data_IF_574106227831
#
_entry.id   IF_574106227831
#
_cell.length_a   1.000
_cell.length_b   1.000
_cell.length_c   1.000
_cell.angle_alpha   90.00
_cell.angle_beta   90.00
_cell.angle_gamma   90.00
#
_symmetry.space_group_name_H-M   'P 1'
#
loop_
_entity.id
_entity.type
_entity.pdbx_description
1 polymer ?
#
# COMPACT_ATOMS: atom_id res chain seq x y z
N UNK A 1 29.91 6.41 6.41
CA UNK A 1 30.20 5.96 7.99
C UNK A 1 28.86 5.82 8.32
N UNK A 2 28.42 4.88 9.02
CA UNK A 2 27.18 4.93 10.08
C UNK A 2 27.23 4.49 11.41
N UNK A 3 26.23 5.44 11.97
CA UNK A 3 25.97 5.79 13.26
C UNK A 3 25.18 4.57 14.10
N UNK A 4 25.45 3.62 15.02
CA UNK A 4 24.95 3.04 15.75
C UNK A 4 24.11 3.51 17.19
N UNK A 5 22.55 3.12 17.21
CA UNK A 5 21.91 3.90 18.73
C UNK A 5 23.20 3.42 19.58
N UNK A 6 23.99 2.71 19.52
CA UNK A 6 24.99 2.92 20.23
C UNK A 6 26.60 3.33 20.43
N UNK A 7 26.16 4.37 19.67
CA UNK A 7 27.72 5.09 19.44
C UNK A 7 28.65 4.50 18.53
N UNK A 8 28.70 3.56 18.29
CA UNK A 8 29.28 2.60 17.07
C UNK A 8 29.65 3.45 15.83
N UNK A 9 30.68 3.92 15.62
CA UNK A 9 30.80 4.02 13.82
C UNK A 9 30.93 3.38 13.16
N UNK A 10 30.39 2.41 12.19
CA UNK A 10 31.13 1.41 11.35
C UNK A 10 31.42 2.26 10.27
N UNK A 11 33.42 1.74 10.28
CA UNK A 11 33.86 2.53 9.22
C UNK A 11 33.41 2.31 7.89
N UNK A 12 33.00 3.05 6.75
CA UNK A 12 33.02 2.92 5.51
C UNK A 12 34.01 2.31 4.99
N UNK A 13 33.58 1.26 4.33
CA UNK A 13 34.26 0.05 3.95
C UNK A 13 34.73 0.67 2.19
N UNK A 14 33.98 1.40 2.08
CA UNK A 14 34.62 1.84 0.52
C UNK A 14 34.12 3.58 0.92
N UNK A 15 34.80 4.58 0.07
CA UNK A 15 34.58 5.75 -0.30
C UNK A 15 34.35 6.08 -1.57
N UNK A 16 32.82 6.31 -1.56
CA UNK A 16 32.20 6.49 -2.88
C UNK A 16 32.49 8.01 -3.55
N UNK A 17 33.33 7.21 -4.82
CA UNK A 17 33.16 9.09 -5.38
C UNK A 17 31.86 10.04 -6.27
N UNK A 18 32.20 11.21 -6.45
CA UNK A 18 30.69 11.84 -6.81
C UNK A 18 29.76 11.71 -7.72
N UNK A 19 30.68 10.23 -8.70
CA UNK A 19 29.44 10.25 -9.89
C UNK A 19 29.25 8.73 -9.41
N UNK A 20 29.62 8.26 -8.25
CA UNK A 20 29.02 6.84 -7.50
C UNK A 20 27.96 7.46 -6.57
N UNK A 21 28.42 8.46 -6.00
CA UNK A 21 27.04 9.04 -4.64
C UNK A 21 26.21 9.90 -5.74
N UNK A 22 25.84 9.95 -6.92
CA UNK A 22 25.55 10.61 -8.18
C UNK A 22 24.23 9.75 -8.25
N UNK A 23 24.65 8.39 -8.59
CA UNK A 23 24.20 7.26 -8.80
C UNK A 23 23.02 6.88 -7.98
N UNK A 24 23.75 6.73 -6.51
CA UNK A 24 23.15 6.05 -5.31
C UNK A 24 22.04 7.29 -5.03
N UNK A 25 22.42 8.52 -4.88
CA UNK A 25 21.22 9.70 -4.86
C UNK A 25 20.01 8.74 -5.74
N UNK A 26 20.38 8.67 -7.02
CA UNK A 26 19.40 8.70 -7.81
C UNK A 26 18.65 7.61 -7.70
N UNK A 27 19.40 6.74 -7.17
CA UNK A 27 18.54 5.35 -6.45
C UNK A 27 17.21 5.55 -5.50
N UNK A 28 18.22 6.32 -4.25
CA UNK A 28 17.44 6.87 -3.26
C UNK A 28 16.19 7.40 -3.24
N UNK A 29 16.40 8.69 -4.73
CA UNK A 29 15.07 9.20 -4.60
C UNK A 29 14.09 8.64 -5.45
N UNK A 30 14.44 7.77 -6.37
CA UNK A 30 13.58 6.54 -6.95
C UNK A 30 12.91 5.59 -5.71
N UNK A 31 14.05 5.20 -5.26
CA UNK A 31 13.33 4.42 -4.04
C UNK A 31 11.84 5.44 -3.10
N UNK A 32 12.05 6.65 -3.20
CA UNK A 32 10.95 7.66 -2.57
C UNK A 32 9.79 7.45 -4.05
N UNK A 33 10.46 8.24 -4.84
CA UNK A 33 9.32 8.27 -5.72
C UNK A 33 8.42 7.02 -6.28
N UNK A 34 8.90 5.78 -5.81
CA UNK A 34 8.36 4.69 -6.38
C UNK A 34 6.66 4.46 -4.84
N UNK A 35 7.14 5.35 -3.86
CA UNK A 35 5.99 5.33 -2.72
C UNK A 35 6.16 3.97 -1.48
N UNK A 36 7.46 3.17 -2.08
CA UNK A 36 7.99 2.13 -0.65
C UNK A 36 9.48 2.75 -0.67
N UNK A 37 9.30 3.50 0.12
CA UNK A 37 11.14 4.20 1.15
C UNK A 37 10.74 3.83 2.17
N UNK A 38 12.04 2.37 2.47
CA UNK A 38 13.15 1.83 1.46
C UNK A 38 12.38 0.50 1.82
N UNK A 39 12.38 -1.24 0.96
CA UNK A 39 12.23 -2.07 1.19
C UNK A 39 13.29 -2.68 0.69
N UNK A 40 13.11 -4.27 0.71
CA UNK A 40 14.17 -5.52 0.46
C UNK A 40 13.61 -4.96 -1.60
N UNK A 41 12.92 -4.85 -1.78
CA UNK A 41 12.04 -5.35 -3.34
C UNK A 41 13.19 -4.65 -3.98
N UNK A 42 13.52 -3.11 -3.84
CA UNK A 42 14.54 -2.48 -4.40
C UNK A 42 16.30 -2.50 -4.10
N UNK A 43 16.30 -3.57 -3.58
CA UNK A 43 18.11 -4.04 -3.54
C UNK A 43 18.76 -5.09 -4.87
N UNK A 44 19.73 -4.56 -5.14
CA UNK A 44 20.59 -5.62 -6.20
C UNK A 44 20.22 -6.98 -5.70
N UNK A 45 20.95 -6.81 -4.21
CA UNK A 45 20.83 -8.17 -3.58
C UNK A 45 19.74 -8.31 -2.30
N UNK A 46 18.79 -9.21 -2.32
CA UNK A 46 18.19 -9.17 -1.51
C UNK A 46 18.88 -9.70 0.10
N UNK A 47 19.35 -10.26 0.18
CA UNK A 47 20.14 -11.32 1.23
C UNK A 47 21.28 -10.11 1.79
N UNK A 48 21.66 -9.47 1.39
CA UNK A 48 22.06 -8.12 2.50
C UNK A 48 21.32 -7.67 3.58
N UNK A 49 19.84 -7.14 2.97
CA UNK A 49 18.92 -6.97 3.98
C UNK A 49 19.06 -7.84 5.68
N UNK A 50 19.10 -9.10 5.41
CA UNK A 50 18.95 -9.96 6.23
C UNK A 50 20.15 -10.52 6.78
N UNK A 51 21.29 -10.08 6.34
CA UNK A 51 23.25 -10.41 6.75
C UNK A 51 23.32 -9.78 6.90
N UNK A 52 23.59 -8.39 7.12
CA UNK A 52 23.84 -6.98 7.45
C UNK A 52 22.94 -6.68 9.11
N UNK A 53 23.67 -6.09 9.82
CA UNK A 53 23.55 -5.81 10.94
C UNK A 53 22.59 -4.30 11.00
N UNK A 54 22.49 -3.66 9.70
CA UNK A 54 21.67 -2.23 9.21
C UNK A 54 21.38 -2.76 7.60
N UNK A 55 20.09 -2.00 7.49
CA UNK A 55 19.37 -2.24 5.89
C UNK A 55 20.06 -1.51 5.01
N UNK A 56 20.72 -2.14 4.02
CA UNK A 56 22.34 -1.84 3.06
C UNK A 56 21.65 -0.46 1.87
N UNK A 57 21.21 0.29 2.31
CA UNK A 57 20.49 1.49 1.46
C UNK A 57 21.58 1.65 -0.08
N UNK A 58 23.11 1.36 0.35
CA UNK A 58 23.83 1.20 -0.54
C UNK A 58 24.17 0.42 -1.37
N UNK A 59 23.21 -0.62 -1.44
CA UNK A 59 23.07 -1.40 -2.45
C UNK A 59 21.73 -1.53 -3.07
N UNK A 60 20.75 -0.38 -3.08
CA UNK A 60 19.78 0.28 -3.89
C UNK A 60 20.02 -0.32 -5.56
N UNK A 61 19.22 -0.67 -5.80
CA UNK A 61 19.06 -0.68 -7.60
C UNK A 61 17.62 -0.47 -8.58
N UNK A 62 16.69 0.82 -7.72
CA UNK A 62 15.61 1.15 -8.45
C UNK A 62 15.25 1.24 -8.99
N UNK A 63 16.48 1.87 -9.94
CA UNK A 63 16.36 2.69 -11.58
C UNK A 63 16.77 1.08 -12.29
N UNK A 64 16.84 0.22 -11.86
CA UNK A 64 17.00 -0.68 -13.21
C UNK A 64 16.20 -1.96 -12.39
N UNK A 65 14.84 -1.79 -11.99
CA UNK A 65 13.66 -2.50 -11.73
C UNK A 65 12.57 -1.89 -12.36
N UNK A 66 12.31 -3.17 -13.52
CA UNK A 66 10.75 -2.29 -13.32
C UNK A 66 9.78 -3.03 -13.28
N UNK A 67 9.13 -2.03 -12.69
CA UNK A 67 8.06 -2.66 -11.43
C UNK A 67 6.78 -3.16 -12.14
N UNK A 68 6.25 -3.69 -11.41
CA UNK A 68 4.81 -3.97 -11.76
C UNK A 68 3.81 -2.96 -11.35
N UNK A 69 3.74 -2.95 -9.90
CA UNK A 69 2.88 -1.16 -9.65
C UNK A 69 2.73 -0.50 -10.81
N UNK A 70 4.05 0.26 -11.51
CA UNK A 70 4.05 1.20 -12.21
C UNK A 70 3.41 0.92 -13.36
N UNK A 71 3.86 -0.35 -13.93
CA UNK A 71 3.24 -0.21 -14.59
C UNK A 71 1.93 -1.33 -14.99
N UNK A 72 1.01 -1.06 -13.52
CA UNK A 72 -0.77 -1.18 -13.51
C UNK A 72 -0.75 0.03 -13.94
N UNK A 73 -0.08 0.72 -12.81
CA UNK A 73 -0.86 2.33 -12.91
C UNK A 73 -0.72 3.00 -14.40
N UNK A 74 0.14 2.93 -14.67
CA UNK A 74 0.50 3.12 -16.60
C UNK A 74 -0.53 2.88 -17.31
N UNK A 75 -0.88 1.27 -16.93
CA UNK A 75 -2.05 0.79 -17.83
C UNK A 75 -3.58 1.38 -17.49
N UNK A 76 -3.27 1.57 -16.41
CA UNK A 76 -4.99 2.56 -15.34
C UNK A 76 -4.78 3.38 -16.40
N UNK A 77 -3.99 4.41 -16.52
CA UNK A 77 -4.18 5.88 -16.76
C UNK A 77 -4.42 5.60 -18.58
N UNK A 78 -3.49 4.85 -19.33
CA UNK A 78 -3.72 4.56 -20.51
C UNK A 78 -5.63 4.37 -20.61
N UNK A 79 -5.79 3.65 -20.02
CA UNK A 79 -7.57 3.16 -20.26
C UNK A 79 -8.30 4.18 -19.88
N UNK A 80 -7.79 5.45 -18.72
CA UNK A 80 -8.78 6.04 -18.47
C UNK A 80 -8.72 7.43 -19.29
N UNK A 81 -7.60 7.56 -20.45
CA UNK A 81 -7.56 8.68 -21.07
C UNK A 81 -8.25 8.28 -22.29
N UNK A 82 -8.22 6.82 -22.92
CA UNK A 82 -8.82 6.35 -23.26
C UNK A 82 -10.41 6.52 -23.28
N UNK A 83 -11.41 6.30 -22.07
CA UNK A 83 -12.20 6.39 -21.68
C UNK A 83 -12.79 8.09 -22.05
N UNK A 84 -11.89 8.98 -21.02
CA UNK A 84 -12.29 10.30 -21.48
C UNK A 84 -12.50 11.18 -23.02
N UNK A 85 -11.38 10.14 -23.37
CA UNK A 85 -11.12 10.68 -25.47
C UNK A 85 -12.87 10.62 -25.86
N UNK A 86 -13.35 8.87 -25.36
CA UNK A 86 -14.18 8.55 -25.94
C UNK A 86 -15.64 8.89 -25.09
N UNK A 87 -15.72 9.83 -23.87
CA UNK A 87 -16.96 10.55 -23.32
C UNK A 87 -17.02 11.55 -24.20
N UNK A 88 -15.59 12.24 -24.82
CA UNK A 88 -15.46 13.60 -25.51
C UNK A 88 -15.78 14.11 -27.33
N UNK A 89 -15.88 12.30 -27.76
CA UNK A 89 -16.46 12.39 -29.11
C UNK A 89 -15.04 11.85 -29.94
N UNK A 90 -13.89 11.93 -28.98
CA UNK A 90 -12.91 11.42 -29.90
C UNK A 90 -12.21 10.17 -29.93
N UNK A 91 -13.24 9.63 -30.76
CA UNK A 91 -13.17 7.90 -30.68
C UNK A 91 -11.84 7.51 -31.09
N UNK A 92 -10.92 8.00 -32.40
CA UNK A 92 -9.73 7.61 -32.96
C UNK A 92 -8.72 7.55 -31.49
N UNK A 93 -8.57 9.13 -31.03
CA UNK A 93 -7.38 8.68 -30.30
C UNK A 93 -8.11 8.56 -28.66
N UNK A 94 -9.04 7.51 -28.52
CA UNK A 94 -9.28 6.42 -27.31
C UNK A 94 -9.35 4.91 -28.07
N UNK A 95 -9.18 5.37 -29.40
CA UNK A 95 -8.67 3.31 -29.91
C UNK A 95 -7.24 3.62 -29.76
N UNK A 96 -6.20 4.70 -30.01
CA UNK A 96 -4.66 4.78 -30.15
C UNK A 96 -4.52 4.47 -28.83
N UNK A 97 -4.83 5.17 -27.43
CA UNK A 97 -4.32 4.91 -26.46
C UNK A 97 -5.30 3.43 -25.73
N UNK A 98 -5.80 3.08 -26.30
CA UNK A 98 -6.66 1.55 -25.92
C UNK A 98 -5.59 0.94 -26.32
N UNK A 99 -4.96 0.68 -27.58
CA UNK A 99 -4.15 -0.52 -27.97
C UNK A 99 -2.74 0.64 -27.72
N UNK A 100 -2.35 1.36 -26.86
CA UNK A 100 -0.83 1.16 -25.85
C UNK A 100 -1.35 0.39 -24.75
N UNK A 101 -2.64 0.56 -24.35
CA UNK A 101 -2.89 -0.23 -22.61
C UNK A 101 -2.89 -1.76 -22.94
N UNK A 102 -3.42 -2.38 -24.19
CA UNK A 102 -3.39 -3.58 -24.79
C UNK A 102 -1.90 -4.06 -24.79
N UNK A 103 -0.73 -3.19 -25.87
CA UNK A 103 0.39 -3.87 -25.79
C UNK A 103 1.26 -3.58 -24.35
N UNK A 104 0.84 -2.72 -23.26
CA UNK A 104 1.39 -2.36 -21.77
C UNK A 104 0.89 -3.77 -21.18
N UNK A 105 -0.59 -4.21 -21.24
CA UNK A 105 -0.54 -5.85 -20.47
C UNK A 105 -0.20 -6.98 -21.42
N UNK A 106 -0.12 -7.26 -22.57
CA UNK A 106 0.71 -8.11 -23.21
C UNK A 106 2.27 -7.73 -22.62
N UNK A 107 2.83 -6.87 -22.37
CA UNK A 107 4.14 -7.02 -22.51
C UNK A 107 4.79 -7.56 -20.80
N UNK A 108 3.74 -6.67 -20.21
CA UNK A 108 4.04 -7.18 -18.66
C UNK A 108 3.87 -8.73 -18.34
N UNK A 109 2.36 -8.97 -19.41
CA UNK A 109 2.11 -10.75 -18.65
C UNK A 109 3.73 -11.56 -19.31
N UNK A 110 4.08 -11.16 -20.52
CA UNK A 110 5.09 -11.87 -21.18
C UNK A 110 6.30 -11.57 -20.29
N UNK A 111 6.49 -10.55 -19.70
CA UNK A 111 7.94 -10.13 -19.09
C UNK A 111 7.87 -10.32 -17.51
N UNK A 112 6.86 -10.50 -16.83
CA UNK A 112 6.54 -10.05 -15.11
C UNK A 112 5.75 -11.27 -14.90
N UNK A 113 5.30 -11.90 -15.10
CA UNK A 113 3.77 -13.36 -14.90
C UNK A 113 5.04 -14.78 -14.89
N UNK A 114 4.62 -15.06 -13.96
CA UNK A 114 5.43 -16.52 -14.14
C UNK A 114 4.30 -17.71 -13.54
N UNK A 115 4.24 -18.31 -14.84
CA UNK A 115 3.28 -19.44 -15.00
C UNK A 115 3.08 -20.78 -13.73
N UNK A 116 4.92 -20.61 -13.65
CA UNK A 116 4.55 -21.88 -12.36
C UNK A 116 4.56 -21.25 -10.84
N UNK A 117 4.64 -20.30 -10.57
CA UNK A 117 4.40 -19.46 -9.73
C UNK A 117 2.78 -18.58 -9.29
N UNK A 118 2.24 -18.46 -10.42
CA UNK A 118 1.37 -18.12 -10.26
C UNK A 118 0.96 -16.54 -9.92
N UNK A 119 2.55 -16.17 -9.78
CA UNK A 119 2.32 -14.28 -9.37
C UNK A 119 3.27 -13.50 -10.71
N UNK A 120 2.69 -12.15 -10.67
CA UNK A 120 3.85 -11.16 -10.95
C UNK A 120 4.90 -11.30 -10.31
N UNK A 121 6.21 -10.57 -11.05
CA UNK A 121 6.95 -10.30 -10.27
C UNK A 121 8.17 -9.33 -10.51
N UNK A 122 8.58 -7.97 -10.91
CA UNK A 122 9.15 -7.35 -11.42
C UNK A 122 10.38 -7.37 -12.05
N UNK A 123 10.79 -7.28 -13.38
CA UNK A 123 11.80 -7.18 -13.53
C UNK A 123 12.64 -6.71 -13.63
N UNK A 124 13.93 -7.26 -13.28
CA UNK A 124 15.62 -6.73 -13.20
C UNK A 124 16.67 -6.33 -14.37
N UNK A 125 16.42 -5.40 -14.84
CA UNK A 125 17.39 -4.97 -15.92
C UNK A 125 18.81 -5.57 -15.88
N UNK A 126 19.41 -5.75 -14.35
CA UNK A 126 20.85 -5.54 -14.32
C UNK A 126 20.94 -6.96 -14.45
N UNK A 127 19.98 -7.77 -14.06
CA UNK A 127 20.21 -9.63 -14.05
C UNK A 127 19.64 -10.06 -15.24
N UNK A 128 18.77 -9.31 -16.35
CA UNK A 128 17.68 -9.58 -16.94
C UNK A 128 16.95 -10.72 -16.65
N UNK A 129 16.43 -10.97 -15.25
CA UNK A 129 15.44 -11.82 -14.95
C UNK A 129 14.36 -11.64 -14.02
N UNK A 130 13.55 -12.39 -13.65
CA UNK A 130 12.38 -11.61 -12.90
C UNK A 130 13.02 -11.62 -11.85
N UNK A 131 12.63 -10.94 -10.69
CA UNK A 131 13.16 -10.85 -9.00
C UNK A 131 12.29 -12.16 -8.56
N UNK A 132 12.25 -13.06 -8.65
CA UNK A 132 11.42 -14.57 -7.68
C UNK A 132 11.73 -14.50 -6.10
N UNK A 133 12.85 -14.62 -6.52
CA UNK A 133 13.25 -15.14 -5.07
C UNK A 133 14.41 -14.54 -4.14
N UNK A 134 13.99 -14.78 -2.66
CA UNK A 134 14.73 -13.88 -1.62
C UNK A 134 15.19 -15.05 -0.97
N UNK A 135 16.41 -14.52 0.00
CA UNK A 135 16.79 -15.81 0.88
C UNK A 135 15.56 -15.81 1.76
N UNK A 136 15.54 -17.10 2.66
CA UNK A 136 15.06 -17.25 3.75
C UNK A 136 15.26 -16.87 4.87
N UNK A 137 13.88 -16.37 5.94
CA UNK A 137 14.43 -15.29 7.15
C UNK A 137 13.63 -16.26 8.21
N UNK A 138 13.33 -15.84 9.43
CA UNK A 138 13.09 -16.78 10.38
C UNK A 138 11.58 -16.42 10.41
N UNK A 139 10.86 -15.97 9.71
CA UNK A 139 9.23 -16.01 9.67
C UNK A 139 8.99 -16.86 8.15
N UNK A 140 9.94 -17.07 7.70
CA UNK A 140 9.24 -18.08 5.93
C UNK A 140 8.90 -19.06 6.38
N UNK A 141 7.56 -19.50 5.59
CA UNK A 141 6.64 -20.71 5.88
C UNK A 141 6.98 -21.55 4.21
N UNK A 142 6.84 -23.29 4.91
CA UNK A 142 6.20 -23.67 3.71
C UNK A 142 5.35 -23.58 2.07
N UNK A 143 4.51 -22.67 2.04
CA UNK A 143 4.03 -22.21 1.00
C UNK A 143 4.87 -21.02 0.23
N UNK A 144 6.12 -20.89 0.84
CA UNK A 144 6.99 -20.11 0.40
C UNK A 144 8.19 -20.04 -0.12
N UNK A 145 8.16 -21.91 0.56
CA UNK A 145 10.03 -22.37 0.78
C UNK A 145 9.80 -23.16 -0.82
N UNK A 146 8.33 -23.71 -0.54
CA UNK A 146 8.36 -25.62 -1.32
C UNK A 146 8.55 -25.53 -2.86
N UNK A 147 8.18 -23.98 -3.36
CA UNK A 147 8.46 -24.03 -5.13
C UNK A 147 9.84 -23.24 -4.79
N UNK A 148 10.49 -22.84 -4.01
CA UNK A 148 11.77 -22.38 -4.17
C UNK A 148 13.12 -22.86 -4.54
N UNK A 149 14.25 -22.48 -5.01
CA UNK A 149 15.34 -22.77 -4.58
C UNK A 149 16.40 -23.45 -3.16
N UNK A 150 17.14 -24.44 -2.69
CA UNK A 150 17.35 -24.41 -1.32
C UNK A 150 18.04 -23.47 -0.69
N UNK A 151 17.83 -23.08 0.47
CA UNK A 151 17.89 -21.41 0.83
C UNK A 151 17.31 -19.96 0.47
N UNK A 152 16.03 -20.08 -0.39
CA UNK A 152 15.89 -19.39 -0.96
C UNK A 152 13.95 -19.65 -0.62
N UNK A 153 13.24 -18.41 -0.69
CA UNK A 153 11.96 -18.77 -0.91
C UNK A 153 11.43 -17.82 -1.63
N UNK A 154 10.47 -17.73 -1.88
CA UNK A 154 9.39 -17.39 -3.39
C UNK A 154 9.08 -15.58 -2.73
N UNK A 155 9.50 -14.82 -3.24
CA UNK A 155 9.50 -13.18 -2.88
C UNK A 155 7.62 -13.17 -3.54
N UNK A 156 7.31 -11.98 -1.95
CA UNK A 156 5.89 -11.73 -2.15
C UNK A 156 6.16 -10.42 -1.67
N UNK A 157 5.62 -9.39 -2.61
CA UNK A 157 5.15 -8.53 -2.40
C UNK A 157 3.91 -7.74 -2.90
N UNK A 158 2.72 -7.36 -2.08
CA UNK A 158 1.47 -6.63 -2.56
C UNK A 158 1.34 -6.07 -3.81
N UNK A 159 2.49 -5.59 -4.60
CA UNK A 159 2.49 -4.68 -5.73
C UNK A 159 2.25 -5.97 -7.10
N UNK A 160 2.44 -7.33 -6.59
CA UNK A 160 1.85 -8.06 -7.47
C UNK A 160 0.94 -8.65 -7.58
N UNK A 161 -0.23 -7.65 -6.92
CA UNK A 161 -1.39 -7.72 -6.89
C UNK A 161 -2.76 -6.43 -7.85
N UNK A 162 -1.15 -5.87 -8.20
CA UNK A 162 -1.56 -4.22 -8.87
C UNK A 162 -2.44 -4.56 -10.22
N UNK A 163 -1.98 -5.64 -11.24
CA UNK A 163 -2.65 -6.04 -12.61
C UNK A 163 -4.00 -6.31 -12.26
N UNK A 164 -4.49 -6.62 -10.86
CA UNK A 164 -6.11 -7.08 -11.17
C UNK A 164 -6.39 -6.36 -10.65
N UNK A 165 -5.76 -5.16 -9.68
CA UNK A 165 -6.68 -4.34 -9.30
C UNK A 165 -6.87 -3.72 -10.35
N UNK A 166 -5.83 -2.76 -11.10
CA UNK A 166 -5.74 -2.21 -12.44
C UNK A 166 -6.58 -2.74 -13.76
N UNK A 167 -7.13 -3.29 -13.96
CA UNK A 167 -7.41 -4.18 -14.83
C UNK A 167 -5.82 -4.75 -16.03
N UNK A 168 -4.90 -4.36 -15.75
CA UNK A 168 -3.96 -4.99 -16.72
C UNK A 168 -3.68 -6.21 -16.58
N UNK A 169 -3.59 -7.01 -15.88
CA UNK A 169 -3.71 -8.66 -16.22
C UNK A 169 -4.98 -8.94 -17.91
N UNK A 170 -4.17 -9.87 -18.09
CA UNK A 170 -5.01 -10.52 -19.07
C UNK A 170 -6.34 -11.12 -18.93
N UNK A 171 -7.35 -10.94 -20.05
CA UNK A 171 -8.59 -10.97 -19.36
C UNK A 171 -8.50 -13.11 -19.23
N UNK A 172 -7.70 -13.63 -19.94
CA UNK A 172 -7.64 -15.20 -19.39
C UNK A 172 -7.23 -15.33 -17.87
N UNK A 173 -6.84 -14.43 -17.40
CA UNK A 173 -6.25 -14.27 -16.03
C UNK A 173 -7.25 -13.33 -14.97
N UNK A 174 -7.74 -12.32 -15.22
CA UNK A 174 -8.77 -11.40 -14.50
C UNK A 174 -10.30 -11.95 -14.51
N UNK A 175 -10.32 -11.96 -15.76
CA UNK A 175 -12.08 -12.90 -15.66
C UNK A 175 -12.11 -14.27 -15.97
N UNK A 176 -11.34 -14.98 -14.99
CA UNK A 176 -11.39 -16.48 -14.57
C UNK A 176 -11.22 -16.41 -13.15
N UNK A 177 -12.37 -16.93 -12.60
CA UNK A 177 -12.44 -16.62 -10.61
C UNK A 177 -11.52 -18.11 -10.37
N UNK A 178 -10.99 -18.99 -11.39
CA UNK A 178 -9.83 -20.19 -10.52
C UNK A 178 -8.68 -19.80 -11.13
N UNK A 179 -8.53 -18.91 -12.00
CA UNK A 179 -7.56 -18.37 -12.26
C UNK A 179 -6.58 -17.22 -11.24
N UNK A 180 -7.65 -16.59 -10.73
CA UNK A 180 -7.49 -15.80 -10.04
C UNK A 180 -7.44 -16.22 -8.41
N UNK A 181 -8.28 -16.98 -7.73
CA UNK A 181 -7.87 -18.20 -6.61
C UNK A 181 -6.55 -18.09 -6.47
N UNK A 182 -6.23 -19.18 -7.91
CA UNK A 182 -4.56 -19.15 -7.76
C UNK A 182 -3.45 -18.34 -7.40
N UNK A 183 -3.96 -17.24 -8.25
CA UNK A 183 -3.07 -16.11 -7.93
C UNK A 183 -2.97 -15.88 -6.75
N UNK A 184 -3.82 -15.56 -5.98
CA UNK A 184 -4.66 -14.78 -4.37
C UNK A 184 -4.32 -16.46 -3.39
N UNK A 185 -3.65 -17.45 -3.79
CA UNK A 185 -3.52 -18.38 -2.87
C UNK A 185 -2.48 -18.03 -1.78
N UNK A 186 -1.20 -17.66 -1.98
CA UNK A 186 -0.73 -17.22 -0.83
C UNK A 186 -1.42 -16.25 0.25
N UNK A 187 -2.38 -15.30 -0.34
CA UNK A 187 -3.40 -13.73 0.36
C UNK A 187 -4.03 -14.95 1.76
N UNK A 188 -4.57 -15.92 0.82
CA UNK A 188 -5.47 -17.08 1.63
C UNK A 188 -4.54 -17.24 2.93
N UNK A 189 -3.14 -17.97 2.36
CA UNK A 189 -2.46 -19.00 3.21
C UNK A 189 -2.15 -17.85 4.50
N UNK A 190 -1.92 -16.50 3.99
CA UNK A 190 -1.63 -15.64 4.80
C UNK A 190 -1.93 -15.10 5.85
N UNK A 191 -3.93 -15.14 5.48
CA UNK A 191 -4.65 -14.90 6.26
C UNK A 191 -4.72 -15.88 7.58
N UNK A 192 -4.18 -17.20 7.53
CA UNK A 192 -4.70 -18.41 8.35
C UNK A 192 -3.80 -18.18 9.16
N UNK A 193 -2.31 -17.25 8.80
CA UNK A 193 -1.47 -17.09 10.39
C UNK A 193 -0.66 -15.80 10.50
N UNK A 194 -1.49 -15.01 10.04
CA UNK A 194 -0.94 -13.54 9.81
C UNK A 194 -1.95 -12.79 10.75
N UNK A 195 -1.79 -12.71 12.19
CA UNK A 195 -3.46 -12.01 12.60
C UNK A 195 -3.42 -10.80 12.16
N UNK A 196 -3.10 -9.94 12.10
CA UNK A 196 -3.07 -8.52 11.85
C UNK A 196 -3.49 -7.94 10.06
N UNK A 197 -3.58 -8.87 9.43
CA UNK A 197 -3.44 -8.47 7.73
C UNK A 197 -2.26 -8.81 7.08
N UNK A 198 -2.20 -8.55 5.53
CA UNK A 198 -1.02 -8.67 5.05
C UNK A 198 -0.15 -8.02 5.07
N UNK A 199 1.60 -8.35 4.93
CA UNK A 199 2.48 -7.32 5.19
C UNK A 199 2.81 -7.09 3.76
N UNK A 200 3.91 -5.87 3.86
CA UNK A 200 4.20 -5.22 2.45
C UNK A 200 4.91 -6.63 1.33
N UNK A 201 5.70 -6.83 1.87
CA UNK A 201 6.63 -8.03 1.67
C UNK A 201 6.82 -9.05 2.53
N UNK A 202 7.37 -10.23 2.48
CA UNK A 202 7.26 -11.73 3.01
C UNK A 202 8.92 -11.69 3.27
N UNK A 203 9.80 -10.46 3.67
CA UNK A 203 11.10 -10.38 4.42
C UNK A 203 11.53 -9.52 5.80
N UNK A 204 11.84 -9.90 6.91
CA UNK A 204 12.09 -8.79 7.88
C UNK A 204 13.30 -8.08 7.54
N UNK A 205 13.45 -6.79 7.47
CA UNK A 205 14.66 -6.31 7.09
C UNK A 205 14.86 -5.07 8.02
N UNK A 206 13.40 -4.77 9.07
CA UNK A 206 13.35 -3.99 10.11
C UNK A 206 13.08 -2.03 9.08
N UNK A 207 12.67 -2.34 7.56
CA UNK A 207 12.27 -1.30 6.93
C UNK A 207 10.72 -0.69 6.86
N UNK A 208 10.56 -0.33 6.23
CA UNK A 208 9.03 0.49 6.65
C UNK A 208 8.19 -0.36 5.36
N UNK A 209 8.20 -0.74 4.85
CA UNK A 209 7.57 -1.09 3.80
C UNK A 209 8.13 -2.11 3.49
N UNK A 210 8.59 -3.30 4.47
CA UNK A 210 8.89 -4.84 4.59
C UNK A 210 8.13 -5.08 5.59
N UNK A 211 7.84 -6.84 6.13
CA UNK A 211 7.62 -7.59 6.77
C UNK A 211 8.25 -6.54 7.97
N UNK A 212 7.44 -6.64 9.40
CA UNK A 212 5.91 -6.93 9.44
C UNK A 212 5.25 -5.89 9.05
N UNK A 213 4.91 -4.96 8.61
CA UNK A 213 4.35 -3.76 8.55
C UNK A 213 3.24 -3.66 6.76
N UNK A 214 2.22 -3.71 7.58
CA UNK A 214 0.95 -3.70 6.84
C UNK A 214 0.25 -2.11 6.76
N UNK A 215 0.36 -1.85 5.32
CA UNK A 215 0.06 -0.55 4.74
C UNK A 215 -1.56 -0.53 4.27
N UNK A 216 -2.56 0.30 4.79
CA UNK A 216 -3.81 0.27 4.23
C UNK A 216 -4.18 0.36 3.09
N UNK A 217 -3.18 0.94 1.81
CA UNK A 217 -3.17 1.25 0.27
C UNK A 217 -2.99 0.23 -0.43
N UNK A 218 -1.91 -1.02 0.17
CA UNK A 218 -1.93 -2.10 -0.28
C UNK A 218 -3.29 -3.07 0.09
N UNK A 219 -3.49 -3.06 1.44
CA UNK A 219 -4.96 -3.71 1.49
C UNK A 219 -6.01 -3.64 0.70
N UNK A 220 -6.20 -2.37 0.59
CA UNK A 220 -7.12 -2.13 -0.66
C UNK A 220 -7.04 -2.82 -2.03
N UNK A 221 -5.80 -2.30 -2.57
CA UNK A 221 -5.53 -3.49 -3.65
C UNK A 221 -5.45 -4.46 -3.92
N UNK A 222 -5.35 -5.07 -2.76
CA UNK A 222 -5.77 -6.89 -2.39
C UNK A 222 -7.06 -7.53 -3.18
N UNK A 223 -8.45 -6.13 -1.69
CA UNK A 223 -9.47 -6.17 -1.64
C UNK A 223 -9.93 -5.90 -2.85
N UNK A 224 -9.52 -4.87 -3.97
CA UNK A 224 -10.45 -4.15 -5.16
C UNK A 224 -10.06 -5.00 -5.93
N UNK A 225 -8.81 -5.64 -6.04
CA UNK A 225 -8.72 -6.63 -7.36
C UNK A 225 -9.84 -7.73 -7.50
N UNK A 226 -10.00 -8.52 -5.90
CA UNK A 226 -10.75 -9.42 -6.19
C UNK A 226 -12.50 -9.48 -6.34
N UNK A 227 -12.80 -7.72 -5.64
CA UNK A 227 -14.21 -7.21 -6.18
C UNK A 227 -14.54 -6.90 -7.29
N UNK A 228 -13.52 -6.78 -8.39
CA UNK A 228 -13.84 -6.49 -9.54
C UNK A 228 -13.72 -7.85 -10.62
N UNK A 229 -13.55 -9.14 -10.06
CA UNK A 229 -13.44 -10.51 -10.55
C UNK A 229 -15.06 -10.65 -11.20
N UNK A 230 -15.36 -10.83 -12.47
CA UNK A 230 -16.73 -10.85 -12.61
C UNK A 230 -16.87 -12.68 -12.59
N UNK A 231 -18.37 -12.71 -12.42
CA UNK A 231 -18.99 -14.16 -12.23
C UNK A 231 -19.15 -14.79 -13.70
N UNK A 232 -17.97 -15.35 -14.15
CA UNK A 232 -18.08 -15.98 -15.35
C UNK A 232 -18.76 -16.88 -16.07
N UNK A 233 -19.08 -17.54 -15.07
CA UNK A 233 -20.16 -18.64 -14.69
C UNK A 233 -21.94 -18.24 -14.13
N UNK A 234 -21.77 -17.30 -13.86
CA UNK A 234 -22.89 -16.82 -12.68
C UNK A 234 -22.23 -16.83 -11.49
N UNK A 235 -23.01 -16.40 -10.59
CA UNK A 235 -22.81 -15.96 -8.54
C UNK A 235 -22.74 -17.53 -8.72
N UNK A 236 -23.43 -18.37 -8.69
CA UNK A 236 -23.37 -19.46 -7.90
C UNK A 236 -22.21 -20.51 -8.20
N UNK A 237 -21.04 -19.51 -9.07
CA UNK A 237 -19.88 -20.45 -9.40
C UNK A 237 -18.70 -20.22 -8.09
N UNK A 238 -18.57 -21.64 -7.33
CA UNK A 238 -17.80 -21.63 -6.21
C UNK A 238 -16.53 -20.93 -6.39
N UNK A 239 -16.00 -21.04 -7.65
CA UNK A 239 -14.62 -20.61 -7.40
C UNK A 239 -14.79 -18.59 -7.28
N UNK A 240 -16.00 -18.25 -7.79
CA UNK A 240 -16.66 -16.59 -7.57
C UNK A 240 -16.78 -16.43 -5.99
N UNK A 241 -17.71 -17.39 -5.75
CA UNK A 241 -17.82 -17.31 -4.04
C UNK A 241 -16.72 -17.18 -3.22
N UNK A 242 -15.74 -17.97 -3.44
CA UNK A 242 -14.33 -18.29 -2.69
C UNK A 242 -14.08 -16.76 -2.95
N UNK A 243 -13.90 -16.31 -4.17
CA UNK A 243 -13.24 -15.17 -4.26
C UNK A 243 -13.63 -13.75 -3.50
N UNK A 244 -15.12 -13.72 -3.63
CA UNK A 244 -15.80 -12.66 -2.99
C UNK A 244 -15.68 -12.74 -1.30
N UNK A 245 -15.56 -14.27 -0.94
CA UNK A 245 -15.71 -14.98 0.45
C UNK A 245 -14.41 -14.04 1.02
N UNK A 246 -13.13 -14.38 0.31
CA UNK A 246 -11.81 -14.14 -0.08
C UNK A 246 -11.78 -12.51 0.31
N UNK A 247 -12.03 -11.91 -0.12
CA UNK A 247 -12.16 -10.31 -0.39
C UNK A 247 -12.19 -9.49 0.91
N UNK A 248 -14.26 -10.41 1.12
CA UNK A 248 -14.95 -10.18 2.84
C UNK A 248 -14.03 -10.26 3.85
N UNK A 249 -13.10 -11.51 3.70
CA UNK A 249 -12.36 -12.13 4.70
C UNK A 249 -10.63 -10.67 5.23
N UNK A 250 -10.66 -10.77 3.50
CA UNK A 250 -9.29 -9.57 3.89
C UNK A 250 -10.00 -7.89 4.42
N UNK A 251 -11.14 -7.75 4.14
CA UNK A 251 -11.48 -6.75 4.51
C UNK A 251 -12.09 -6.48 6.13
N UNK A 252 -12.48 -7.88 6.56
CA UNK A 252 -12.65 -7.81 8.02
C UNK A 252 -11.30 -7.73 8.81
N UNK A 253 -10.52 -8.54 8.42
CA UNK A 253 -9.06 -8.44 8.48
C UNK A 253 -8.50 -7.07 8.94
N UNK A 254 -8.56 -6.16 8.15
CA UNK A 254 -7.83 -4.95 7.92
C UNK A 254 -9.14 -4.23 8.91
N UNK A 255 -10.34 -3.81 9.50
CA UNK A 255 -11.71 -3.69 9.91
C UNK A 255 -10.86 -4.15 11.54
N UNK A 256 -10.47 -5.32 11.36
CA UNK A 256 -9.86 -5.81 13.13
C UNK A 256 -9.27 -5.26 13.34
N UNK A 257 -8.00 -4.92 12.75
CA UNK A 257 -6.65 -4.90 12.80
C UNK A 257 -6.92 -3.49 13.23
N UNK A 258 -7.73 -2.37 12.35
CA UNK A 258 -7.17 -1.04 12.96
C UNK A 258 -8.31 -0.24 14.44
N UNK A 259 -9.55 -1.40 14.30
CA UNK A 259 -10.36 -1.07 15.37
C UNK A 259 -9.68 -1.55 16.61
N UNK A 260 -9.09 -2.93 16.95
CA UNK A 260 -8.76 -3.35 18.23
C UNK A 260 -7.30 -2.42 18.48
N UNK A 261 -6.70 -1.82 17.22
CA UNK A 261 -5.60 -0.90 17.72
C UNK A 261 -5.81 0.48 18.26
N UNK A 262 -6.81 1.40 17.43
CA UNK A 262 -7.84 2.04 17.86
C UNK A 262 -8.46 2.04 19.39
N UNK A 263 -8.64 0.86 19.35
CA UNK A 263 -9.38 0.56 21.03
C UNK A 263 -8.13 0.34 22.09
N UNK A 264 -6.84 -0.13 22.07
CA UNK A 264 -6.04 -0.50 22.83
C UNK A 264 -5.31 0.97 23.09
N UNK A 265 -5.50 2.11 22.15
CA UNK A 265 -5.19 3.21 21.93
C UNK A 265 -5.88 4.33 22.94
N UNK A 266 -7.27 3.78 23.59
CA UNK A 266 -8.34 4.54 24.08
C UNK A 266 -9.29 4.84 23.54
N UNK A 267 -9.67 3.64 22.01
CA UNK A 267 -11.06 4.13 21.42
C UNK A 267 -12.11 4.01 22.67
N UNK A 268 -12.95 4.38 22.50
CA UNK A 268 -14.11 4.20 23.34
C UNK A 268 -15.76 4.26 22.75
N UNK A 269 -16.68 3.53 22.78
CA UNK A 269 -18.25 3.80 22.35
C UNK A 269 -18.81 3.48 23.67
N UNK A 270 -20.03 3.80 23.20
CA UNK A 270 -21.14 3.15 24.34
C UNK A 270 -21.25 1.56 24.44
N UNK A 271 -20.91 1.11 23.78
CA UNK A 271 -20.66 -0.54 23.41
C UNK A 271 -19.18 -1.30 23.34
N UNK A 272 -18.40 -0.30 22.99
CA UNK A 272 -16.75 -0.84 23.58
C UNK A 272 -16.65 0.21 24.74
N UNK A 273 -16.56 0.30 25.91
CA UNK A 273 -15.95 0.89 26.63
C UNK A 273 -14.37 1.03 26.79
N UNK A 274 -13.80 2.31 27.06
CA UNK A 274 -12.31 2.73 27.47
C UNK A 274 -11.39 1.43 28.10
N UNK A 275 -10.58 0.70 27.81
CA UNK A 275 -9.48 0.03 28.46
C UNK A 275 -9.09 0.71 30.05
N UNK A 276 -8.86 -0.83 31.14
CA UNK A 276 -8.05 0.30 32.23
C UNK A 276 -7.11 0.51 31.99
N UNK A 277 -6.11 1.95 32.25
CA UNK A 277 -4.55 2.54 32.50
C UNK A 277 -4.99 3.45 31.56
N UNK A 278 -5.55 3.89 30.60
CA UNK A 278 -5.99 4.93 29.92
C UNK A 278 -6.45 6.10 30.78
N UNK A 279 -6.15 7.44 30.07
CA UNK A 279 -6.70 8.53 30.79
C UNK A 279 -7.92 9.40 29.78
N UNK A 280 -8.70 9.97 30.20
CA UNK A 280 -9.78 10.66 29.90
C UNK A 280 -9.64 11.36 28.38
N UNK A 281 -8.14 11.94 28.34
CA UNK A 281 -7.52 12.03 26.94
C UNK A 281 -7.53 11.18 25.74
N UNK A 282 -7.64 10.02 26.28
CA UNK A 282 -6.87 9.28 25.02
C UNK A 282 -8.41 8.64 24.26
N UNK A 283 -8.61 9.44 23.41
CA UNK A 283 -9.57 8.93 22.16
C UNK A 283 -9.37 8.11 21.29
N UNK A 284 -8.07 7.14 21.42
CA UNK A 284 -8.00 6.38 20.35
C UNK A 284 -6.95 6.48 19.16
N UNK A 285 -6.52 6.13 18.70
CA UNK A 285 -5.30 6.35 17.12
C UNK A 285 -5.40 5.43 15.95
N UNK A 286 -5.32 5.85 15.16
CA UNK A 286 -5.33 5.56 13.87
C UNK A 286 -3.70 5.42 13.60
N UNK A 287 -3.11 5.21 12.98
CA UNK A 287 -1.46 4.90 12.60
C UNK A 287 -1.70 4.64 10.94
N UNK A 288 -0.22 5.15 10.31
CA UNK A 288 0.31 5.10 9.16
C UNK A 288 -0.05 3.73 8.51
N UNK A 289 0.36 2.58 9.36
CA UNK A 289 0.60 1.44 9.28
C UNK A 289 0.46 0.64 9.94
N UNK A 290 0.40 -1.08 10.12
CA UNK A 290 -0.14 -1.93 11.33
C UNK A 290 0.82 -2.54 10.64
N UNK A 291 0.41 -3.87 12.11
CA UNK A 291 1.33 -4.91 12.21
C UNK A 291 0.80 -5.87 11.86
N UNK A 292 1.58 -7.15 11.22
CA UNK A 292 0.95 -8.40 10.33
C UNK A 292 0.77 -9.72 11.63
N UNK A 293 1.44 -9.39 12.58
CA UNK A 293 1.09 -10.45 13.76
C UNK A 293 0.32 -10.60 14.60
N UNK A 294 -0.29 -8.94 15.13
CA UNK A 294 -1.18 -8.71 15.60
C UNK A 294 -2.52 -7.88 15.28
N UNK A 295 -3.17 -7.74 16.02
CA UNK A 295 -4.87 -7.30 15.40
C UNK A 295 -4.36 -5.80 16.47
N UNK A 296 -4.05 -5.10 17.47
CA UNK A 296 -3.81 -4.44 18.50
C UNK A 296 -2.94 -3.39 18.12
N UNK A 297 -1.63 -3.49 17.50
CA UNK A 297 -0.66 -2.36 16.95
C UNK A 297 -0.37 -1.82 15.64
N UNK A 298 0.44 -0.57 16.34
CA UNK A 298 0.88 0.07 14.85
C UNK A 298 2.34 -1.04 14.37
N UNK A 299 2.26 -0.51 13.48
CA UNK A 299 3.75 -0.90 12.28
C UNK A 299 4.97 -0.37 12.92
N UNK A 300 5.93 -0.72 12.74
CA UNK A 300 7.64 0.40 12.76
C UNK A 300 8.18 0.43 11.98
N UNK A 301 9.50 0.72 12.13
CA UNK A 301 10.66 0.58 11.24
C UNK A 301 10.82 1.50 10.12
N UNK A 302 11.87 1.73 9.73
CA UNK A 302 12.18 2.21 8.45
C UNK A 302 13.23 3.75 9.37
N UNK A 303 13.06 5.30 8.36
CA UNK A 303 13.64 6.42 8.69
C UNK A 303 12.80 6.74 9.72
N UNK A 304 12.01 6.65 9.91
CA UNK A 304 10.77 7.50 11.06
C UNK A 304 10.08 6.63 11.82
N UNK A 305 9.50 7.41 12.86
CA UNK A 305 8.78 7.34 13.93
C UNK A 305 7.28 7.04 13.11
N UNK A 306 6.45 6.16 13.35
CA UNK A 306 5.31 5.77 13.16
C UNK A 306 3.91 7.14 12.96
N UNK A 307 3.71 7.46 12.25
CA UNK A 307 2.52 8.92 12.14
C UNK A 307 1.47 8.63 12.73
N UNK A 308 0.65 9.66 13.58
CA UNK A 308 -1.00 9.35 13.89
C UNK A 308 -1.85 10.02 13.11
N UNK A 309 -3.24 9.63 12.77
CA UNK A 309 -4.20 10.25 12.23
C UNK A 309 -4.49 10.03 10.83
N UNK A 310 -3.48 8.91 10.31
CA UNK A 310 -3.47 8.71 8.94
C UNK A 310 -4.29 8.99 7.94
N UNK A 311 -4.39 9.49 6.77
CA UNK A 311 -5.52 9.93 5.48
C UNK A 311 -5.91 8.55 4.72
N UNK A 312 -4.75 7.58 4.54
CA UNK A 312 -5.34 6.21 3.67
C UNK A 312 -5.89 5.67 4.65
N UNK A 313 -5.63 5.63 5.89
CA UNK A 313 -6.15 4.94 6.60
C UNK A 313 -7.42 4.55 7.17
N UNK A 314 -8.07 6.17 7.12
CA UNK A 314 -9.50 6.80 7.48
C UNK A 314 -10.10 6.40 6.01
N UNK A 315 -9.43 6.30 5.08
CA UNK A 315 -9.80 6.31 3.54
C UNK A 315 -10.21 4.73 2.91
N UNK A 316 -9.37 4.00 3.24
CA UNK A 316 -9.51 2.87 3.49
C UNK A 316 -10.07 1.60 4.44
N UNK A 317 -10.44 2.35 5.20
CA UNK A 317 -11.37 1.42 6.13
C UNK A 317 -13.04 2.75 5.59
N UNK A 318 -13.10 3.42 5.38
CA UNK A 318 -14.61 4.16 5.04
C UNK A 318 -14.79 3.32 3.75
N UNK A 319 -13.90 2.82 2.52
CA UNK A 319 -13.86 2.24 1.89
C UNK A 319 -14.65 0.41 2.17
N UNK A 320 -13.72 0.18 2.72
CA UNK A 320 -13.79 -1.21 3.39
C UNK A 320 -15.03 -1.07 4.29
N UNK A 321 -15.94 -0.49 4.85
CA UNK A 321 -17.32 -0.12 5.50
C UNK A 321 -18.26 0.29 4.43
N UNK A 322 -18.57 0.67 3.53
CA UNK A 322 -19.19 0.97 1.96
C UNK A 322 -19.18 -0.29 1.06
N UNK A 323 -18.27 -1.17 1.11
CA UNK A 323 -17.82 -2.00 0.23
C UNK A 323 -18.61 -3.18 0.75
N UNK A 324 -18.13 -3.86 1.80
CA UNK A 324 -18.88 -4.82 2.73
C UNK A 324 -20.45 -4.75 3.26
N UNK A 325 -20.13 -3.68 4.15
CA UNK A 325 -21.11 -3.17 4.66
C UNK A 325 -21.71 -4.32 5.70
N UNK A 326 -23.16 -4.78 5.66
CA UNK A 326 -23.67 -6.24 6.27
C UNK A 326 -23.15 -7.25 6.52
N UNK A 327 -22.23 -7.76 5.50
CA UNK A 327 -21.48 -8.33 5.95
C UNK A 327 -20.20 -8.45 6.63
N UNK A 328 -19.65 -7.11 6.91
CA UNK A 328 -18.91 -7.04 8.17
C UNK A 328 -19.29 -7.48 9.40
N UNK A 329 -18.35 -7.87 10.40
CA UNK A 329 -19.15 -8.18 11.85
C UNK A 329 -18.04 -7.38 12.79
N UNK A 330 -18.87 -6.77 13.59
CA UNK A 330 -18.20 -5.86 14.87
C UNK A 330 -17.02 -6.92 15.21
N UNK A 331 -15.59 -6.26 15.38
CA UNK A 331 -14.49 -7.13 15.60
C UNK A 331 -14.23 -7.15 17.30
N UNK A 332 -13.72 -8.64 17.30
CA UNK A 332 -13.54 -8.59 18.92
C UNK A 332 -12.21 -8.86 19.27
N UNK A 333 -11.93 -7.80 19.54
CA UNK A 333 -10.85 -8.02 20.35
C UNK A 333 -9.93 -9.10 21.55
N UNK A 334 -10.83 -9.49 21.79
CA UNK A 334 -10.34 -10.44 22.88
C UNK A 334 -9.88 -9.77 24.36
N UNK A 335 -9.04 -10.33 24.86
CA UNK A 335 -8.69 -9.97 26.19
C UNK A 335 -7.31 -8.64 26.17
N UNK A 336 -7.16 -7.88 25.41
CA UNK A 336 -6.30 -6.87 24.86
C UNK A 336 -6.14 -6.10 26.25
N UNK A 337 -5.39 -5.33 26.92
CA UNK A 337 -4.53 -4.49 27.45
C UNK A 337 -4.17 -2.84 26.79
N UNK A 338 -4.44 -2.09 27.53
CA UNK A 338 -3.89 -0.52 27.10
C UNK A 338 -2.30 -0.42 26.74
N UNK A 339 -2.43 0.30 25.27
CA UNK A 339 -1.36 0.47 24.71
C UNK A 339 -0.37 1.24 25.42
N UNK A 340 0.74 1.29 25.55
CA UNK A 340 1.64 2.11 26.07
C UNK A 340 1.39 3.47 25.12
N UNK A 341 0.71 4.50 25.33
CA UNK A 341 0.24 6.10 24.74
C UNK A 341 1.12 6.70 25.10
N UNK A 342 1.84 6.71 26.75
CA UNK A 342 2.29 7.76 26.91
C UNK A 342 4.24 7.21 27.44
N UNK A 343 4.91 6.81 26.82
CA UNK A 343 6.15 7.09 26.39
C UNK A 343 6.98 8.14 27.35
N UNK A 344 7.89 7.81 28.09
CA UNK A 344 8.65 8.97 28.99
C UNK A 344 8.64 9.97 28.39
N UNK A 345 8.23 11.25 29.01
CA UNK A 345 8.71 12.74 29.89
C UNK A 345 9.35 13.44 27.96
N UNK A 346 9.64 13.06 27.12
CA UNK A 346 10.35 13.85 26.01
C UNK A 346 9.36 13.74 24.41
N UNK A 347 8.45 12.70 24.76
CA UNK A 347 7.21 12.70 23.98
C UNK A 347 6.00 13.39 24.38
N UNK A 348 5.52 13.96 25.67
CA UNK A 348 4.48 14.12 26.11
C UNK A 348 4.64 15.82 25.69
N UNK A 349 5.73 16.53 25.24
CA UNK A 349 5.94 17.67 24.75
C UNK A 349 5.17 18.07 23.31
N UNK A 350 5.65 16.72 22.30
CA UNK A 350 5.44 16.82 21.10
C UNK A 350 4.38 16.73 20.91
N UNK A 351 2.97 16.32 21.91
CA UNK A 351 1.18 15.98 22.15
C UNK A 351 0.54 17.22 21.81
N UNK A 352 1.22 18.14 22.11
CA UNK A 352 0.48 19.45 22.19
C UNK A 352 0.82 20.29 20.70
N UNK A 353 2.08 19.89 20.14
CA UNK A 353 2.46 20.54 18.55
C UNK A 353 1.89 19.92 17.89
N UNK A 354 1.53 18.32 17.65
CA UNK A 354 1.46 17.61 16.78
C UNK A 354 -0.02 17.66 15.88
N UNK A 355 0.12 18.33 14.76
CA UNK A 355 -1.02 18.86 14.09
C UNK A 355 -1.83 17.56 13.18
N UNK A 356 -3.14 17.24 14.28
CA UNK A 356 -3.53 16.08 13.53
C UNK A 356 -3.42 15.94 12.08
N UNK A 357 -2.99 14.51 11.71
CA UNK A 357 -3.35 14.46 10.21
C UNK A 357 -4.43 14.45 9.79
N UNK A 358 -5.78 14.74 10.42
CA UNK A 358 -7.23 14.73 9.96
C UNK A 358 -7.08 16.85 9.35
N UNK A 359 -6.01 17.70 10.06
CA UNK A 359 -6.21 18.88 9.92
C UNK A 359 -5.03 19.10 8.49
N UNK A 360 -5.67 19.96 7.39
CA UNK A 360 -5.03 20.69 6.53
C UNK A 360 -4.03 21.98 7.20
N UNK A 361 -2.60 21.74 6.74
CA UNK A 361 -1.27 22.38 7.15
C UNK A 361 -2.38 24.06 6.66
N UNK A 362 -2.43 25.35 7.94
CA UNK A 362 -2.46 26.64 7.47
C UNK A 362 -2.22 26.84 6.44
N UNK A 363 -1.00 26.78 5.97
CA UNK A 363 -0.43 26.72 4.86
C UNK A 363 -0.89 26.37 3.34
N UNK A 364 -1.09 25.05 3.85
CA UNK A 364 -1.80 24.45 2.40
C UNK A 364 -4.20 25.12 2.23
N UNK A 365 -3.84 24.75 3.38
CA UNK A 365 -5.34 25.03 3.82
C UNK A 365 -5.78 26.72 3.02
N UNK A 366 -4.68 27.68 3.30
CA UNK A 366 -4.68 29.15 2.40
C UNK A 366 -4.67 28.83 0.81
N UNK A 367 -4.06 27.86 0.07
CA UNK A 367 -4.16 27.68 -1.10
C UNK A 367 -5.67 26.73 -1.72
N UNK A 368 -6.19 26.27 -0.47
CA UNK A 368 -8.04 25.26 -0.88
C UNK A 368 -9.42 26.99 -0.54
N UNK A 369 -8.50 27.67 -0.30
CA UNK A 369 -9.36 28.55 0.22
C UNK A 369 -9.98 30.05 -1.55
N UNK A 370 -8.49 29.98 -2.22
CA UNK A 370 -8.95 30.75 -3.67
C UNK A 370 -9.58 29.99 -4.79
N UNK A 371 -9.83 28.93 -4.07
CA UNK A 371 -10.95 27.82 -5.50
C UNK A 371 -12.41 28.58 -4.95
N UNK A 372 -12.64 28.47 -4.23
CA UNK A 372 -14.33 29.01 -3.52
C UNK A 372 -14.56 30.09 -3.98
N UNK A 373 -13.73 31.47 -3.07
CA UNK A 373 -13.27 32.35 -3.68
C UNK A 373 -13.34 33.51 -5.06
N UNK A 374 -12.66 32.52 -6.21
CA UNK A 374 -12.84 33.09 -7.35
C UNK A 374 -13.81 32.86 -8.13
N UNK A 375 -14.89 32.11 -7.68
CA UNK A 375 -15.99 31.09 -8.40
C UNK A 375 -17.06 32.24 -7.55
N UNK A 376 -17.06 32.87 -6.78
CA UNK A 376 -18.28 34.30 -5.95
C UNK A 376 -18.03 35.33 -6.29
N UNK A 377 -16.72 35.45 -6.68
CA UNK A 377 -16.51 37.00 -7.21
C UNK A 377 -16.46 36.82 -8.69
N UNK A 378 -16.76 35.66 -9.45
CA UNK A 378 -17.07 35.96 -11.09
C UNK A 378 -17.95 35.76 -11.31
N UNK A 379 -19.31 35.30 -10.34
CA UNK A 379 -20.75 35.32 -10.62
C UNK A 379 -21.46 36.10 -10.06
N UNK A 380 -20.43 36.91 -9.08
CA UNK A 380 -20.38 38.59 -8.70
C UNK A 380 -20.81 39.75 -9.63
N UNK A 381 -19.90 39.47 -10.48
CA UNK A 381 -19.43 40.67 -11.37
C UNK A 381 -20.00 40.11 -13.11
N UNK A 382 -20.22 38.96 -13.24
CA UNK A 382 -21.04 38.34 -14.37
C UNK A 382 -22.70 38.81 -13.93
N UNK A 383 -23.40 39.02 -12.94
CA UNK A 383 -24.48 39.18 -12.26
C UNK A 383 -24.63 40.97 -12.31
N UNK A 384 -23.68 41.36 -11.71
CA UNK A 384 -23.56 43.02 -12.49
C UNK A 384 -23.63 43.62 -13.36
N UNK A 385 -22.98 42.51 -14.40
CA UNK A 385 -23.03 43.12 -15.81
C UNK A 385 -24.11 43.00 -16.95
N UNK A 386 -25.07 41.50 -16.20
CA UNK A 386 -26.34 41.24 -16.74
C UNK A 386 -27.41 42.36 -15.96
N UNK A 387 -27.43 43.15 -15.00
CA UNK A 387 -28.15 44.25 -13.80
C UNK A 387 -27.92 44.79 -14.75
N UNK A 388 -26.92 45.49 -15.65
CA UNK A 388 -26.93 47.00 -15.91
C UNK A 388 -27.34 47.14 -17.57
N UNK A 389 -27.84 45.81 -18.37
CA UNK A 389 -28.47 45.96 -19.54
C UNK A 389 -29.62 46.02 -19.97
N UNK A 390 -30.19 45.46 -18.64
CA UNK A 390 -31.68 45.88 -18.90
C UNK A 390 -32.53 46.75 -18.07
N UNK A 391 -31.99 48.29 -17.87
CA UNK A 391 -32.11 49.67 -17.42
C UNK A 391 -32.46 50.54 -18.05
N UNK A 392 -32.35 50.33 -19.73
CA UNK A 392 -32.78 51.50 -20.45
C UNK A 392 -33.17 51.34 -21.87
N UNK A 393 -34.56 50.66 -21.70
CA UNK A 393 -35.75 51.14 -22.35
C UNK A 393 -36.54 51.71 -21.64
#
# INVERSE_FOLDING_TARGET
SYYSPSGIIYPESHQLNESEKAVLYSHLASGAESGWDYTSRWLSTPSDAVRDNYFPLRSLNTNNIVPVDLNSILYANEVAIAEFLNRTGNSTGASDWMDLAKQRSEAMYALMWNETLWSYFDYNMTSKTQNRFIPVDEDAVSIETNNAPAGQQVFFHVAQYYPFWTGAAPRSLKNNPLAVLRAYERIDAYLDIKRGAIPATNLKTGQQWDEPNVWPPLMHILMEGLTRVPATFGEDDVAWTEIQDLALRLGQRYLDSTFCTWYATGGSTSETPQLQGLNAEDKGIMFEKYGDNSTNVAGSGGEYEVVEGFGWTNGVLMWVADTFNNKLTRPDCGNITAANVHSDGSQARKRGEMWSALEMHPYDAAWTKEFGARKVRRDKAEARALGNVMGGV
#
